data_IF_944798917331
#
_entry.id   IF_944798917331
#
_cell.length_a   1.000
_cell.length_b   1.000
_cell.length_c   1.000
_cell.angle_alpha   90.00
_cell.angle_beta   90.00
_cell.angle_gamma   90.00
#
_symmetry.space_group_name_H-M   'P 1'
#
loop_
_entity.id
_entity.type
_entity.pdbx_description
1 polymer ?
#
# COMPACT_ATOMS: atom_id res chain seq x y z
N UNK A 1 -62.57 28.27 -34.51
CA UNK A 1 -62.78 27.66 -33.65
C UNK A 1 -62.24 27.84 -32.62
N UNK A 2 -62.62 28.69 -31.55
CA UNK A 2 -63.00 28.32 -30.27
C UNK A 2 -61.92 28.12 -29.09
N UNK A 3 -61.67 29.00 -28.47
CA UNK A 3 -62.08 30.06 -27.28
C UNK A 3 -62.49 28.93 -26.49
N UNK A 4 -61.64 29.57 -25.23
CA UNK A 4 -61.95 29.66 -23.71
C UNK A 4 -63.00 28.25 -22.68
N UNK A 5 -62.56 27.93 -21.93
CA UNK A 5 -63.11 28.25 -20.44
C UNK A 5 -61.69 27.88 -19.10
N UNK A 6 -61.64 28.70 -18.39
CA UNK A 6 -61.84 29.97 -17.46
C UNK A 6 -62.95 29.29 -16.07
N UNK A 7 -62.57 28.86 -15.60
CA UNK A 7 -62.96 29.43 -13.69
C UNK A 7 -63.37 28.51 -12.67
N UNK A 8 -63.38 28.41 -11.84
CA UNK A 8 -63.58 29.44 -10.75
C UNK A 8 -63.05 28.89 -9.21
N UNK A 9 -61.80 29.47 -8.34
CA UNK A 9 -62.11 30.35 -7.21
C UNK A 9 -63.14 29.98 -6.05
N UNK A 10 -62.96 29.36 -5.35
CA UNK A 10 -63.71 29.89 -3.77
C UNK A 10 -63.35 28.72 -2.42
N UNK A 11 -62.46 29.12 -1.53
CA UNK A 11 -62.87 29.93 -0.44
C UNK A 11 -63.39 28.96 0.97
N UNK A 12 -63.04 29.54 1.93
CA UNK A 12 -63.27 28.91 3.36
C UNK A 12 -62.84 28.15 3.97
N UNK A 13 -62.25 28.18 5.03
CA UNK A 13 -62.00 29.03 6.43
C UNK A 13 -61.67 28.05 7.66
N UNK A 14 -60.68 28.49 8.00
CA UNK A 14 -60.81 28.61 9.70
C UNK A 14 -59.14 29.51 10.22
N UNK A 15 -59.68 30.33 10.53
CA UNK A 15 -58.89 31.28 11.12
C UNK A 15 -59.43 30.93 12.69
N UNK A 16 -58.33 30.58 14.04
CA UNK A 16 -58.79 31.27 15.03
C UNK A 16 -57.72 30.70 16.06
N UNK A 17 -56.45 31.17 16.64
CA UNK A 17 -56.53 32.65 17.33
C UNK A 17 -56.01 32.53 18.39
N UNK A 18 -54.84 33.09 18.37
CA UNK A 18 -53.77 33.97 19.84
C UNK A 18 -53.40 32.91 20.98
N UNK A 19 -52.55 33.14 22.21
CA UNK A 19 -51.86 34.77 22.39
C UNK A 19 -50.36 34.58 22.91
N UNK A 20 -49.77 35.60 22.82
CA UNK A 20 -48.62 36.10 23.02
C UNK A 20 -48.20 35.89 24.49
N UNK A 21 -47.19 35.64 25.17
CA UNK A 21 -46.56 36.02 26.45
C UNK A 21 -44.90 36.22 25.71
N UNK A 22 -44.19 37.32 26.01
CA UNK A 22 -42.72 37.50 25.90
C UNK A 22 -42.60 38.56 27.11
N UNK A 23 -41.74 38.01 27.98
CA UNK A 23 -41.14 38.50 29.04
C UNK A 23 -39.81 38.16 30.05
N UNK A 24 -38.32 38.69 30.06
CA UNK A 24 -37.68 39.86 29.61
C UNK A 24 -36.49 39.31 29.33
N UNK A 25 -35.38 40.38 28.56
CA UNK A 25 -33.99 40.33 28.56
C UNK A 25 -32.84 40.76 29.69
N UNK A 26 -32.05 39.95 30.26
CA UNK A 26 -31.01 41.31 30.52
C UNK A 26 -29.69 40.41 29.75
N UNK A 27 -28.73 41.30 29.43
CA UNK A 27 -27.01 41.53 29.17
C UNK A 27 -26.09 40.92 28.28
N UNK A 28 -25.99 41.21 27.17
CA UNK A 28 -24.64 40.81 26.82
C UNK A 28 -23.52 40.97 28.03
N UNK A 29 -22.24 39.89 27.45
CA UNK A 29 -20.88 40.05 28.17
C UNK A 29 -20.40 38.91 27.64
N UNK A 30 -20.06 37.89 27.13
CA UNK A 30 -18.50 37.35 27.29
C UNK A 30 -18.11 35.93 27.39
N UNK A 31 -18.39 34.80 27.24
CA UNK A 31 -18.26 33.78 27.03
C UNK A 31 -17.95 32.94 25.98
N UNK A 32 -17.38 33.49 25.13
CA UNK A 32 -16.21 32.57 23.84
C UNK A 32 -15.02 32.05 24.28
N UNK A 33 -14.31 31.99 25.35
CA UNK A 33 -13.11 32.09 25.58
C UNK A 33 -12.66 30.89 26.32
N UNK A 34 -14.35 29.67 26.55
CA UNK A 34 -14.26 28.81 27.43
C UNK A 34 -13.76 27.31 26.32
N UNK A 35 -13.05 27.20 25.48
CA UNK A 35 -13.05 26.75 24.56
C UNK A 35 -11.76 25.83 24.37
N UNK A 36 -10.91 27.61 24.19
CA UNK A 36 -9.49 27.86 23.85
C UNK A 36 -8.43 27.19 25.41
N UNK A 37 -9.15 27.03 26.52
CA UNK A 37 -7.94 27.03 27.66
C UNK A 37 -8.32 25.29 28.06
N UNK A 38 -8.76 24.15 27.19
CA UNK A 38 -8.30 23.15 27.12
C UNK A 38 -7.38 22.61 26.69
N UNK A 39 -6.70 23.43 25.67
CA UNK A 39 -5.84 22.58 24.72
C UNK A 39 -4.29 22.88 25.53
N UNK A 40 -4.58 23.71 26.46
CA UNK A 40 -2.72 24.01 26.87
C UNK A 40 -2.77 23.44 27.84
N UNK A 41 -3.53 21.75 28.53
CA UNK A 41 -2.62 21.04 29.76
C UNK A 41 -2.19 20.02 29.13
N UNK A 42 -2.27 18.87 28.02
CA UNK A 42 -2.02 18.00 27.22
C UNK A 42 -0.55 17.86 26.87
N UNK A 43 0.58 18.97 27.05
CA UNK A 43 1.57 18.83 26.28
C UNK A 43 2.83 18.98 27.70
N UNK A 44 2.57 18.49 28.84
CA UNK A 44 3.39 18.61 30.05
C UNK A 44 3.44 17.11 31.11
N UNK A 45 3.83 16.37 30.02
CA UNK A 45 3.81 14.73 30.36
C UNK A 45 4.94 14.04 29.69
N UNK A 46 6.17 14.55 29.42
CA UNK A 46 7.29 13.84 28.83
C UNK A 46 8.46 13.60 29.42
N UNK A 47 8.78 12.48 29.60
CA UNK A 47 10.41 12.11 30.01
C UNK A 47 9.84 11.12 31.42
N UNK A 48 10.13 9.83 31.43
CA UNK A 48 11.60 9.05 30.64
C UNK A 48 11.02 7.85 30.63
N UNK A 49 11.54 6.75 29.77
CA UNK A 49 12.26 5.62 29.47
C UNK A 49 12.20 4.77 30.55
N UNK A 50 11.38 3.72 30.34
CA UNK A 50 11.73 2.00 30.51
C UNK A 50 10.82 1.05 29.40
N UNK A 51 11.41 0.75 28.47
CA UNK A 51 11.90 -0.50 28.38
C UNK A 51 10.77 -1.65 28.43
N UNK A 52 10.37 -2.42 27.42
CA UNK A 52 9.04 -3.74 27.51
C UNK A 52 7.85 -3.56 27.95
N UNK A 53 7.15 -3.06 26.80
CA UNK A 53 6.05 -3.55 27.11
C UNK A 53 5.50 -4.72 25.90
N UNK A 54 5.86 -5.80 25.80
CA UNK A 54 5.16 -6.63 25.03
C UNK A 54 3.57 -6.76 25.27
N UNK A 55 2.66 -5.94 24.67
CA UNK A 55 1.33 -6.05 24.72
C UNK A 55 0.28 -7.21 24.42
N UNK A 56 0.22 -7.95 25.79
CA UNK A 56 -0.60 -9.04 25.73
C UNK A 56 -1.62 -9.46 24.25
N UNK A 57 -1.41 -10.55 24.01
CA UNK A 57 -2.34 -11.11 23.06
C UNK A 57 -3.81 -11.18 23.49
N UNK A 58 -4.60 -10.35 22.92
CA UNK A 58 -5.61 -10.19 22.42
C UNK A 58 -6.28 -10.51 21.08
N UNK A 59 -6.98 -11.34 20.74
CA UNK A 59 -7.36 -11.47 19.48
C UNK A 59 -7.47 -9.81 18.82
N UNK A 60 -6.76 -9.72 17.69
CA UNK A 60 -7.33 -8.64 17.11
C UNK A 60 -8.27 -8.67 16.13
N UNK A 61 -8.80 -7.23 16.34
CA UNK A 61 -10.02 -7.26 15.11
C UNK A 61 -9.23 -8.05 13.82
N UNK A 62 -10.36 -8.59 13.10
CA UNK A 62 -10.05 -9.16 11.44
C UNK A 62 -9.74 -7.50 10.81
N UNK A 63 -10.64 -6.48 11.14
CA UNK A 63 -10.47 -5.50 10.03
C UNK A 63 -8.60 -4.51 10.63
N UNK A 64 -8.44 -4.79 11.83
CA UNK A 64 -7.13 -4.76 11.72
C UNK A 64 -5.88 -5.33 11.20
N UNK A 65 -6.42 -6.75 11.62
CA UNK A 65 -5.05 -7.46 11.23
C UNK A 65 -5.01 -7.58 9.65
N UNK A 66 -6.27 -7.43 8.86
CA UNK A 66 -6.27 -7.19 7.33
C UNK A 66 -5.22 -6.29 7.21
N UNK A 67 -5.62 -4.71 7.54
CA UNK A 67 -4.58 -3.46 7.83
C UNK A 67 -3.39 -3.75 8.02
N UNK A 68 -3.27 -4.66 8.97
CA UNK A 68 -1.80 -4.47 9.03
C UNK A 68 -1.02 -5.77 8.31
N UNK A 69 -1.20 -6.55 7.86
CA UNK A 69 -1.08 -7.73 7.25
C UNK A 69 -0.71 -6.81 5.61
N UNK A 70 -1.67 -6.22 4.47
CA UNK A 70 -1.62 -4.90 4.05
C UNK A 70 -0.26 -4.32 3.82
N UNK A 71 -0.05 -3.72 5.17
CA UNK A 71 0.98 -2.72 5.46
C UNK A 71 2.33 -3.36 5.15
N UNK A 72 2.29 -5.24 5.86
CA UNK A 72 3.78 -5.86 5.34
C UNK A 72 3.81 -6.49 4.10
N UNK A 73 3.18 -6.54 3.91
CA UNK A 73 3.30 -7.05 2.32
C UNK A 73 3.33 -6.04 1.03
N UNK A 74 3.10 -4.56 1.51
CA UNK A 74 3.15 -3.58 0.78
C UNK A 74 4.35 -3.51 1.07
N UNK A 75 5.79 -3.45 2.05
CA UNK A 75 6.82 -3.19 2.30
C UNK A 75 7.64 -4.48 1.92
N UNK A 76 7.09 -5.06 1.79
CA UNK A 76 8.12 -6.35 1.91
C UNK A 76 8.51 -6.28 -0.08
N UNK A 77 10.14 -6.60 0.11
CA UNK A 77 10.68 -6.71 -1.43
C UNK A 77 10.14 -8.25 -1.86
N UNK A 78 9.88 -9.35 -0.91
CA UNK A 78 9.50 -10.58 -1.44
C UNK A 78 8.15 -11.91 -1.26
N UNK A 79 7.67 -12.09 -1.82
CA UNK A 79 6.75 -13.01 -1.46
C UNK A 79 6.56 -13.69 0.07
N UNK A 80 5.36 -13.08 0.97
CA UNK A 80 5.41 -13.37 2.50
C UNK A 80 4.37 -14.64 2.90
N UNK A 81 5.25 -15.38 2.98
CA UNK A 81 4.70 -16.62 3.71
C UNK A 81 3.85 -16.22 4.97
N UNK A 82 2.64 -17.50 5.39
CA UNK A 82 1.53 -17.22 6.32
C UNK A 82 2.51 -17.73 7.62
N UNK A 83 3.51 -18.20 7.71
CA UNK A 83 4.26 -19.11 8.84
C UNK A 83 5.11 -17.66 8.92
N UNK A 84 5.66 -16.71 8.05
CA UNK A 84 6.27 -15.69 8.39
C UNK A 84 5.81 -14.35 9.33
N UNK A 85 4.28 -14.30 8.49
CA UNK A 85 3.29 -13.47 8.88
C UNK A 85 2.82 -13.89 10.35
N UNK A 86 2.50 -15.26 10.79
CA UNK A 86 2.63 -15.66 12.01
C UNK A 86 3.54 -15.71 12.96
N UNK A 87 5.04 -15.86 12.48
CA UNK A 87 5.88 -15.49 13.38
C UNK A 87 6.38 -13.89 14.09
N UNK A 88 5.84 -12.93 13.07
CA UNK A 88 6.19 -11.45 13.27
C UNK A 88 4.76 -10.94 14.01
N UNK A 89 3.56 -11.33 13.60
CA UNK A 89 2.02 -11.15 14.37
C UNK A 89 2.00 -11.71 15.87
N UNK A 90 2.45 -12.43 15.76
CA UNK A 90 2.66 -13.60 17.05
C UNK A 90 1.01 -14.22 16.91
N UNK A 91 0.31 -14.57 15.83
CA UNK A 91 -1.20 -14.97 15.62
C UNK A 91 -0.83 -16.37 15.13
N UNK A 92 -2.16 -16.95 15.18
CA UNK A 92 -2.39 -18.16 14.66
C UNK A 92 -2.25 -18.42 12.92
N UNK A 93 -2.17 -19.35 12.62
CA UNK A 93 -2.02 -19.13 11.13
C UNK A 93 -3.06 -19.30 10.54
N UNK A 94 -4.53 -20.29 10.87
CA UNK A 94 -5.52 -20.16 10.69
C UNK A 94 -5.90 -18.65 10.65
N UNK A 95 -5.92 -17.61 11.65
CA UNK A 95 -6.61 -16.28 11.65
C UNK A 95 -5.65 -15.34 10.29
N UNK A 96 -4.51 -15.55 10.28
CA UNK A 96 -3.88 -15.22 9.01
C UNK A 96 -3.84 -15.37 7.73
N UNK A 97 -4.48 -16.85 7.65
CA UNK A 97 -5.15 -17.16 6.39
C UNK A 97 -6.41 -16.79 6.13
N UNK A 98 -7.27 -16.46 7.15
CA UNK A 98 -8.48 -15.85 7.17
C UNK A 98 -8.51 -14.40 6.53
N UNK A 99 -7.20 -14.04 6.92
CA UNK A 99 -7.06 -12.08 6.85
C UNK A 99 -6.92 -11.62 5.57
N UNK A 100 -5.86 -12.71 5.02
CA UNK A 100 -5.19 -13.21 3.86
C UNK A 100 -6.52 -13.24 2.85
N UNK A 101 -7.18 -14.03 2.69
CA UNK A 101 -8.23 -14.20 2.06
C UNK A 101 -9.05 -12.99 2.05
N UNK A 102 -9.41 -12.50 3.04
CA UNK A 102 -10.25 -11.12 2.90
C UNK A 102 -9.62 -10.22 2.26
N UNK A 103 -8.30 -9.97 2.58
CA UNK A 103 -7.76 -8.70 1.51
C UNK A 103 -7.12 -9.27 0.09
N UNK A 104 -7.07 -10.75 -0.15
CA UNK A 104 -7.07 -10.99 -1.13
C UNK A 104 -8.56 -10.82 -2.19
N UNK A 105 -9.27 -10.87 -1.47
CA UNK A 105 -11.31 -10.43 -2.11
C UNK A 105 -11.15 -9.39 -2.17
N UNK A 106 -10.93 -8.19 -1.50
CA UNK A 106 -11.06 -6.87 -1.48
C UNK A 106 -10.45 -6.22 -2.90
N UNK A 107 -8.93 -6.79 -2.86
CA UNK A 107 -7.91 -6.09 -3.99
C UNK A 107 -8.26 -6.63 -5.10
N UNK A 108 -8.59 -8.09 -5.15
CA UNK A 108 -9.29 -8.98 -6.20
C UNK A 108 -10.36 -8.46 -7.12
N UNK A 109 -11.41 -8.29 -6.05
CA UNK A 109 -13.05 -7.15 -6.45
C UNK A 109 -13.14 -5.88 -6.86
N UNK A 110 -12.44 -5.17 -6.57
CA UNK A 110 -12.20 -3.82 -6.84
C UNK A 110 -11.56 -3.24 -8.19
N UNK A 111 -12.51 -2.65 -8.67
CA UNK A 111 -11.80 -2.22 -10.12
C UNK A 111 -10.35 -1.40 -9.82
N UNK A 112 -9.14 -2.05 -9.30
CA UNK A 112 -7.72 -1.26 -8.99
C UNK A 112 -7.02 -1.71 -9.81
N UNK A 113 -5.75 -1.16 -10.05
CA UNK A 113 -4.41 -2.33 -11.21
C UNK A 113 -3.84 -2.82 -10.25
N UNK A 114 -3.84 -2.56 -8.99
CA UNK A 114 -2.86 -3.77 -7.77
C UNK A 114 -3.97 -4.90 -7.74
N UNK A 115 -3.45 -6.33 -7.52
CA UNK A 115 -4.26 -7.18 -7.22
C UNK A 115 -3.39 -8.13 -5.98
N UNK A 116 -3.74 -8.80 -5.46
CA UNK A 116 -2.46 -9.43 -4.00
C UNK A 116 -2.73 -11.29 -5.22
N UNK A 117 -1.67 -11.72 -4.70
CA UNK A 117 -1.76 -13.14 -5.48
C UNK A 117 -0.79 -13.91 -4.68
N UNK A 118 -1.08 -15.01 -4.42
CA UNK A 118 -0.24 -16.19 -3.99
C UNK A 118 1.42 -16.87 -4.97
N UNK A 119 2.71 -16.56 -4.74
CA UNK A 119 3.63 -17.23 -5.31
C UNK A 119 4.64 -17.79 -4.46
N UNK A 120 4.67 -19.24 -4.94
CA UNK A 120 5.45 -19.88 -4.33
C UNK A 120 5.09 -20.28 -2.63
N UNK A 121 4.20 -20.30 -2.15
CA UNK A 121 3.78 -20.09 -1.01
C UNK A 121 3.82 -19.10 0.29
N UNK A 122 3.85 -18.02 -0.71
CA UNK A 122 3.93 -16.90 -0.06
C UNK A 122 3.11 -15.59 -0.77
N UNK A 123 2.44 -14.49 -0.31
CA UNK A 123 1.75 -13.34 -0.64
C UNK A 123 2.68 -12.41 -1.38
N UNK A 124 1.96 -11.68 -2.32
CA UNK A 124 2.68 -10.37 -2.34
C UNK A 124 1.58 -9.77 -3.55
N UNK A 125 1.85 -7.91 -3.51
CA UNK A 125 0.70 -7.44 -4.38
C UNK A 125 1.64 -7.69 -6.07
N UNK A 126 0.97 -7.25 -7.02
CA UNK A 126 0.94 -7.32 -8.33
C UNK A 126 0.61 -6.69 -9.09
N UNK A 127 0.89 -5.91 -10.45
CA UNK A 127 0.00 -4.98 -11.28
C UNK A 127 -0.93 -5.84 -12.23
N UNK A 128 -2.03 -5.51 -12.02
CA UNK A 128 -2.92 -6.47 -13.30
C UNK A 128 -2.54 -6.43 -14.53
N UNK A 129 -2.50 -7.58 -15.12
CA UNK A 129 -1.91 -8.16 -16.44
C UNK A 129 -2.69 -6.92 -17.35
N UNK A 130 -3.97 -6.45 -17.24
CA UNK A 130 -4.48 -5.50 -18.50
C UNK A 130 -3.72 -4.34 -18.21
N UNK A 131 -2.68 -3.73 -17.27
CA UNK A 131 -1.90 -2.65 -17.28
C UNK A 131 -0.90 -2.76 -17.56
N UNK A 132 -0.20 -3.99 -18.26
CA UNK A 132 1.11 -4.80 -19.12
C UNK A 132 1.82 -3.66 -19.51
N UNK A 133 1.41 -2.80 -20.69
CA UNK A 133 2.34 -2.53 -21.57
C UNK A 133 2.05 -0.81 -21.23
N UNK A 134 1.35 0.05 -20.17
CA UNK A 134 1.35 0.70 -19.30
C UNK A 134 2.68 0.72 -18.06
N UNK A 135 2.81 -0.20 -17.54
CA UNK A 135 3.75 -0.40 -16.80
C UNK A 135 5.21 -0.56 -17.70
N UNK A 136 4.84 -1.56 -18.12
CA UNK A 136 6.32 -2.01 -19.37
C UNK A 136 6.79 -0.94 -19.85
N UNK A 137 5.87 0.51 -20.65
CA UNK A 137 6.33 1.62 -21.08
C UNK A 137 7.24 2.64 -19.68
N UNK A 138 6.53 2.45 -19.02
CA UNK A 138 7.29 2.82 -17.53
C UNK A 138 8.23 2.48 -17.63
N UNK A 139 8.15 1.27 -16.93
CA UNK A 139 9.47 0.69 -16.64
C UNK A 139 11.15 0.58 -17.79
N UNK A 140 10.46 0.44 -19.30
CA UNK A 140 11.22 0.82 -20.35
C UNK A 140 12.47 1.87 -19.85
N UNK A 141 11.78 2.96 -19.45
CA UNK A 141 12.74 4.32 -18.97
C UNK A 141 13.48 3.71 -17.99
N UNK A 142 14.04 2.73 -17.33
CA UNK A 142 15.21 1.89 -16.54
C UNK A 142 15.44 0.66 -18.05
N UNK A 143 16.79 0.99 -18.35
CA UNK A 143 17.36 0.15 -19.25
C UNK A 143 16.88 -1.37 -18.54
N UNK A 144 16.23 -2.33 -19.39
CA UNK A 144 16.19 -4.13 -18.64
C UNK A 144 17.41 -4.19 -18.91
N UNK A 145 18.91 -4.04 -18.81
CA UNK A 145 19.75 -4.57 -19.05
C UNK A 145 20.19 -6.07 -18.97
N UNK A 146 19.16 -6.54 -19.96
CA UNK A 146 19.77 -7.71 -20.75
C UNK A 146 21.20 -8.17 -20.71
N UNK A 147 21.85 -9.61 -20.60
CA UNK A 147 23.33 -9.53 -20.92
C UNK A 147 23.15 -9.79 -22.10
N UNK A 148 24.26 -9.09 -22.97
CA UNK A 148 24.58 -9.51 -24.42
C UNK A 148 24.88 -11.31 -24.46
N UNK A 149 24.77 -11.83 -25.71
CA UNK A 149 25.06 -12.89 -25.86
C UNK A 149 26.82 -13.10 -25.09
N UNK A 150 27.59 -12.50 -26.17
CA UNK A 150 29.17 -12.23 -25.81
C UNK A 150 29.27 -12.05 -23.83
N UNK A 151 28.12 -11.17 -23.42
CA UNK A 151 28.33 -11.56 -21.97
C UNK A 151 28.36 -13.01 -21.53
N UNK A 152 26.81 -13.25 -21.73
CA UNK A 152 26.39 -14.83 -21.26
C UNK A 152 27.26 -15.59 -21.47
N UNK A 153 28.37 -15.79 -22.25
CA UNK A 153 29.02 -16.82 -22.83
C UNK A 153 30.27 -16.19 -22.10
N UNK A 154 30.99 -15.08 -21.58
CA UNK A 154 31.76 -14.62 -20.94
C UNK A 154 31.53 -15.07 -19.43
N UNK A 155 30.49 -14.95 -18.88
CA UNK A 155 29.73 -15.37 -17.04
C UNK A 155 29.72 -16.51 -17.28
N UNK A 156 29.24 -17.42 -18.10
CA UNK A 156 29.28 -19.03 -18.23
C UNK A 156 30.93 -19.46 -18.09
N UNK A 157 32.00 -19.13 -18.94
CA UNK A 157 32.95 -19.37 -18.76
C UNK A 157 33.81 -19.09 -17.54
N UNK A 158 33.54 -18.30 -16.61
CA UNK A 158 33.84 -17.70 -15.61
C UNK A 158 33.36 -18.25 -14.50
N UNK A 159 31.81 -18.27 -14.34
CA UNK A 159 31.23 -19.38 -13.36
C UNK A 159 31.26 -20.64 -13.64
N UNK A 160 31.91 -21.55 -14.28
CA UNK A 160 32.71 -22.78 -14.39
C UNK A 160 34.36 -22.97 -14.32
N UNK A 161 34.93 -21.86 -14.40
CA UNK A 161 36.49 -22.25 -14.26
C UNK A 161 36.92 -20.98 -12.82
N UNK A 162 35.80 -20.18 -12.18
CA UNK A 162 36.46 -19.70 -11.25
C UNK A 162 37.22 -20.92 -10.26
N UNK A 163 38.49 -20.33 -9.74
CA UNK A 163 39.06 -19.18 -10.04
C UNK A 163 40.08 -18.78 -11.91
N UNK A 164 39.79 -18.13 -12.38
CA UNK A 164 39.93 -17.75 -13.61
C UNK A 164 40.31 -16.51 -13.84
N UNK A 165 41.50 -16.43 -15.12
CA UNK A 165 42.06 -15.05 -15.15
C UNK A 165 41.74 -14.30 -16.67
N UNK A 166 41.54 -13.19 -16.65
CA UNK A 166 41.55 -12.44 -17.73
C UNK A 166 41.92 -13.28 -19.16
N UNK A 167 43.15 -13.43 -19.21
CA UNK A 167 44.23 -13.65 -20.45
C UNK A 167 43.37 -15.29 -20.68
N UNK A 168 43.15 -16.07 -19.49
CA UNK A 168 42.28 -17.53 -19.47
C UNK A 168 41.16 -17.49 -20.43
N UNK A 169 40.55 -16.76 -19.89
CA UNK A 169 38.96 -16.28 -20.26
C UNK A 169 39.48 -15.99 -22.08
N UNK A 170 39.72 -14.85 -22.60
CA UNK A 170 40.23 -14.67 -23.48
C UNK A 170 40.78 -15.68 -24.63
N UNK A 171 41.38 -16.57 -23.69
CA UNK A 171 41.92 -18.26 -24.91
C UNK A 171 40.46 -18.59 -24.74
N UNK A 172 39.91 -19.36 -23.75
CA UNK A 172 38.80 -20.12 -24.11
C UNK A 172 37.90 -19.74 -25.15
N UNK A 173 37.28 -18.02 -24.81
CA UNK A 173 36.56 -17.57 -25.64
C UNK A 173 36.86 -17.59 -26.89
N UNK A 174 38.47 -17.20 -27.58
CA UNK A 174 38.84 -17.19 -28.85
C UNK A 174 38.84 -15.48 -29.30
N UNK A 175 37.93 -14.93 -28.68
CA UNK A 175 37.39 -13.64 -29.07
C UNK A 175 37.95 -12.55 -27.90
N UNK A 176 37.61 -11.41 -28.18
CA UNK A 176 38.05 -10.34 -27.04
C UNK A 176 36.42 -10.02 -26.59
N UNK A 177 37.30 -9.97 -25.05
CA UNK A 177 35.75 -10.06 -24.26
C UNK A 177 35.98 -8.91 -23.19
N UNK A 178 36.47 -7.84 -23.42
CA UNK A 178 37.14 -6.82 -22.38
C UNK A 178 35.77 -6.05 -22.04
N UNK A 179 34.29 -5.77 -22.65
CA UNK A 179 33.49 -5.41 -23.11
C UNK A 179 32.40 -5.58 -22.31
N UNK A 180 32.41 -7.27 -22.14
CA UNK A 180 31.62 -8.34 -21.67
C UNK A 180 32.40 -8.58 -20.01
N UNK A 181 33.14 -8.25 -19.66
CA UNK A 181 33.91 -8.23 -18.38
C UNK A 181 33.57 -7.20 -17.96
N UNK A 182 33.90 -6.13 -18.34
CA UNK A 182 33.57 -4.69 -17.65
C UNK A 182 31.77 -4.75 -17.73
N UNK A 183 31.20 -5.07 -18.84
CA UNK A 183 29.74 -5.20 -18.56
C UNK A 183 29.56 -6.21 -17.25
N UNK A 184 29.68 -6.83 -16.99
CA UNK A 184 29.61 -8.07 -15.75
C UNK A 184 30.03 -7.13 -14.58
N UNK A 185 31.22 -7.08 -14.31
CA UNK A 185 31.70 -5.93 -13.55
C UNK A 185 30.51 -4.99 -13.00
N UNK A 186 30.49 -4.25 -13.73
CA UNK A 186 29.66 -2.91 -13.58
C UNK A 186 28.16 -3.53 -13.43
N UNK A 187 27.42 -4.47 -13.06
CA UNK A 187 26.20 -5.22 -13.35
C UNK A 187 26.96 -6.00 -11.66
N UNK A 188 27.53 -6.05 -11.37
CA UNK A 188 28.47 -6.67 -9.96
C UNK A 188 27.73 -8.38 -9.97
N UNK A 189 28.37 -9.04 -11.51
CA UNK A 189 27.62 -10.55 -11.60
C UNK A 189 29.17 -11.08 -11.29
N UNK A 190 29.91 -10.34 -11.36
CA UNK A 190 31.55 -11.12 -11.15
C UNK A 190 32.24 -10.05 -9.73
N UNK A 191 33.67 -10.44 -9.39
CA UNK A 191 34.67 -9.43 -8.74
C UNK A 191 35.72 -9.74 -9.11
N UNK A 192 36.58 -9.00 -9.17
CA UNK A 192 38.03 -9.03 -9.30
C UNK A 192 38.40 -9.85 -7.86
#
# INVERSE_FOLDING_TARGET
>A
MVEEKKEMAEVLDDELAFEEDAEVVIHDADAEDALEAAQLKAAQEVGSTETEAETPHGVRDMAEMVAIIEALIFVSEEPLSVKALADVLKEDKGWIEVALEELAQEFNARNGGLYLREVAGGWQFATRPEHHEHVRAFLKSRPSAKLSLAALETLAVIAYKQPITVPEILEIRGVQSSSAIKTLLDKRLIVA
#
